data_IF_785981661548
#
_entry.id   IF_785981661548
#
_cell.length_a   1.000
_cell.length_b   1.000
_cell.length_c   1.000
_cell.angle_alpha   90.00
_cell.angle_beta   90.00
_cell.angle_gamma   90.00
#
_symmetry.space_group_name_H-M   'P 1'
#
loop_
_entity.id
_entity.type
_entity.pdbx_description
1 polymer ?
#
# COMPACT_ATOMS: atom_id res chain seq x y z
N UNK A 1 -7.18 16.04 6.00
CA UNK A 1 -7.45 14.95 6.37
C UNK A 1 -8.69 14.51 7.49
N UNK A 2 -8.39 14.98 8.66
CA UNK A 2 -9.20 15.29 9.60
C UNK A 2 -10.99 15.43 9.46
N UNK A 3 -10.85 16.80 8.36
CA UNK A 3 -12.33 17.39 7.55
C UNK A 3 -12.99 16.15 6.83
N UNK A 4 -12.28 15.63 5.83
CA UNK A 4 -12.58 14.49 5.07
C UNK A 4 -13.56 13.43 5.48
N UNK A 5 -12.14 12.71 6.92
CA UNK A 5 -13.22 11.66 7.80
C UNK A 5 -14.04 12.45 8.50
N UNK A 6 -14.42 13.75 8.84
CA UNK A 6 -15.65 14.34 9.76
C UNK A 6 -16.60 13.99 8.20
N UNK A 7 -16.48 14.28 7.05
CA UNK A 7 -17.80 14.39 6.49
C UNK A 7 -18.28 12.89 5.89
N UNK A 8 -17.32 11.52 6.06
CA UNK A 8 -17.03 10.58 5.86
C UNK A 8 -17.94 10.07 6.43
N UNK A 9 -17.46 10.24 7.60
CA UNK A 9 -18.35 9.67 8.85
C UNK A 9 -20.05 10.20 9.21
N UNK A 10 -20.02 11.37 8.67
CA UNK A 10 -21.79 11.92 8.57
C UNK A 10 -22.09 11.50 7.35
N UNK A 11 -21.32 11.16 6.14
CA UNK A 11 -22.24 10.61 5.37
C UNK A 11 -22.79 9.17 5.37
N UNK A 12 -21.95 8.53 6.13
CA UNK A 12 -22.22 7.14 6.23
C UNK A 12 -23.13 6.77 7.69
N UNK A 13 -23.13 8.03 8.46
CA UNK A 13 -24.32 7.76 9.66
C UNK A 13 -23.64 6.79 10.41
N UNK A 14 -22.13 7.27 10.85
CA UNK A 14 -21.82 6.68 11.86
C UNK A 14 -21.52 7.78 13.12
N UNK A 15 -20.90 7.48 14.12
CA UNK A 15 -20.94 8.50 15.14
C UNK A 15 -19.00 8.79 15.27
N UNK A 16 -18.59 9.58 14.64
CA UNK A 16 -17.12 10.28 14.82
C UNK A 16 -16.20 10.10 16.44
N UNK A 17 -17.52 10.07 17.08
CA UNK A 17 -16.99 10.36 18.78
C UNK A 17 -16.66 9.21 19.27
N UNK A 18 -17.19 8.18 18.77
CA UNK A 18 -16.99 6.48 19.11
C UNK A 18 -15.65 6.36 19.18
N UNK A 19 -15.21 5.48 20.71
CA UNK A 19 -14.15 4.92 20.85
C UNK A 19 -12.96 5.01 19.77
N UNK A 20 -13.89 2.99 19.10
CA UNK A 20 -13.23 2.63 18.00
C UNK A 20 -12.69 3.42 17.21
N UNK A 21 -13.68 4.62 16.47
CA UNK A 21 -13.75 5.64 14.91
C UNK A 21 -12.45 6.20 15.45
N UNK A 22 -12.14 6.98 16.25
CA UNK A 22 -11.45 7.83 16.81
C UNK A 22 -10.04 7.79 16.31
N UNK A 23 -9.36 6.47 15.91
CA UNK A 23 -8.15 6.23 15.71
C UNK A 23 -8.34 5.60 14.33
N UNK A 24 -9.17 5.50 13.79
CA UNK A 24 -9.87 5.07 12.38
C UNK A 24 -8.77 5.82 11.62
N UNK A 25 -8.67 7.19 11.50
CA UNK A 25 -8.51 8.60 10.70
C UNK A 25 -6.90 7.98 10.34
N UNK A 26 -6.25 7.47 11.41
CA UNK A 26 -5.09 7.62 11.50
C UNK A 26 -3.98 5.92 10.64
N UNK A 27 -5.28 5.10 11.36
CA UNK A 27 -5.20 3.47 10.85
C UNK A 27 -5.27 3.01 8.95
N UNK A 28 -6.25 4.48 8.89
CA UNK A 28 -6.47 4.76 7.12
C UNK A 28 -4.85 5.20 6.30
N UNK A 29 -4.95 6.58 6.93
CA UNK A 29 -3.98 7.39 6.25
C UNK A 29 -2.40 6.46 6.54
N UNK A 30 -2.12 5.37 7.20
CA UNK A 30 -1.07 4.36 7.43
C UNK A 30 -1.35 3.35 5.94
N UNK A 31 -2.32 3.05 5.99
CA UNK A 31 -2.71 1.99 5.39
C UNK A 31 -3.01 2.31 3.56
N UNK A 32 -3.30 3.88 3.57
CA UNK A 32 -2.95 4.04 2.01
C UNK A 32 -1.84 4.59 1.70
N UNK A 33 -0.60 5.24 2.67
CA UNK A 33 0.98 5.28 2.60
C UNK A 33 1.10 3.71 1.64
N UNK A 34 1.22 2.52 2.60
CA UNK A 34 1.43 1.38 2.72
C UNK A 34 1.03 0.93 1.21
N UNK A 35 -0.65 1.07 0.74
CA UNK A 35 -0.96 0.87 -0.33
C UNK A 35 -0.28 1.38 -1.86
N UNK A 36 -0.03 2.57 -1.84
CA UNK A 36 -0.03 3.32 -2.76
C UNK A 36 1.58 3.49 -2.95
N UNK A 37 2.41 3.18 -2.02
CA UNK A 37 4.14 3.43 -1.87
C UNK A 37 4.94 3.22 -3.07
N UNK A 38 4.23 2.14 -3.81
CA UNK A 38 4.83 1.48 -5.17
C UNK A 38 5.13 2.88 -6.25
N UNK A 39 4.25 3.67 -6.44
CA UNK A 39 3.81 5.23 -6.96
C UNK A 39 5.29 5.95 -6.84
N UNK A 40 5.52 5.60 -5.62
CA UNK A 40 6.74 6.25 -5.34
C UNK A 40 8.26 5.77 -5.17
N UNK A 41 8.23 4.83 -5.67
CA UNK A 41 9.26 3.82 -5.44
C UNK A 41 9.99 3.94 -6.77
N UNK A 42 11.01 3.76 -7.04
CA UNK A 42 12.18 4.02 -8.76
C UNK A 42 12.46 2.90 -8.85
N UNK A 43 11.99 1.78 -9.65
CA UNK A 43 12.04 0.72 -9.56
C UNK A 43 13.84 -0.09 -10.02
N UNK A 44 14.42 1.03 -10.71
CA UNK A 44 15.67 1.01 -10.66
C UNK A 44 16.82 0.51 -9.16
N UNK A 45 16.31 0.65 -8.46
CA UNK A 45 16.89 0.67 -6.92
C UNK A 45 16.51 -0.51 -6.39
N UNK A 46 14.95 -1.08 -6.82
CA UNK A 46 14.63 -2.29 -6.55
C UNK A 46 15.93 -3.60 -7.78
N UNK A 47 15.95 -3.51 -8.52
CA UNK A 47 16.95 -3.94 -9.75
C UNK A 47 18.41 -3.40 -9.27
N UNK A 48 18.84 -2.58 -8.12
CA UNK A 48 20.40 -2.98 -8.52
C UNK A 48 21.02 -3.86 -7.85
N UNK A 49 20.29 -4.57 -6.59
CA UNK A 49 20.90 -5.84 -6.09
C UNK A 49 20.62 -7.09 -7.14
N UNK A 50 20.01 -7.06 -8.05
CA UNK A 50 19.92 -8.18 -8.87
C UNK A 50 20.04 -8.46 -10.17
N UNK A 51 21.91 -8.36 -10.43
CA UNK A 51 22.60 -8.37 -11.27
C UNK A 51 23.48 -9.64 -11.09
N UNK A 52 22.89 -10.73 -11.36
CA UNK A 52 24.04 -11.74 -11.52
C UNK A 52 24.32 -12.42 -12.44
N UNK A 53 25.43 -11.73 -12.87
CA UNK A 53 26.16 -11.96 -14.20
C UNK A 53 26.81 -13.32 -14.30
N UNK A 54 25.90 -14.21 -14.75
CA UNK A 54 25.23 -15.95 -15.56
C UNK A 54 24.82 -15.59 -16.49
N UNK A 55 25.62 -15.74 -17.81
CA UNK A 55 24.77 -16.54 -18.97
C UNK A 55 24.37 -17.96 -18.39
N UNK A 56 22.90 -17.17 -18.64
CA UNK A 56 21.74 -18.47 -18.35
C UNK A 56 20.97 -18.56 -19.89
N UNK A 57 21.40 -19.92 -20.62
CA UNK A 57 20.82 -20.08 -22.05
C UNK A 57 19.19 -21.01 -21.66
N UNK A 58 18.84 -20.79 -20.20
CA UNK A 58 17.56 -21.67 -20.01
C UNK A 58 16.50 -21.18 -19.83
N UNK A 59 15.32 -21.36 -19.74
CA UNK A 59 14.07 -20.51 -19.59
C UNK A 59 13.95 -20.79 -18.09
N UNK A 60 13.82 -19.29 -17.25
CA UNK A 60 13.27 -19.19 -15.69
C UNK A 60 12.49 -18.79 -15.59
N UNK A 61 11.11 -19.75 -14.72
CA UNK A 61 10.04 -19.21 -14.27
C UNK A 61 9.52 -18.91 -13.26
N UNK A 62 9.46 -17.82 -12.59
CA UNK A 62 8.61 -17.53 -11.27
C UNK A 62 7.37 -17.47 -11.52
N UNK A 63 7.27 -18.22 -10.63
CA UNK A 63 5.94 -18.94 -9.46
C UNK A 63 5.05 -18.73 -8.35
N UNK A 64 4.15 -18.41 -8.07
CA UNK A 64 3.97 -17.67 -6.92
C UNK A 64 4.31 -16.59 -6.34
N UNK A 65 3.96 -15.30 -7.05
CA UNK A 65 3.87 -14.24 -6.57
C UNK A 65 2.36 -13.60 -6.15
N UNK A 66 2.69 -13.52 -4.64
CA UNK A 66 1.28 -13.10 -4.35
C UNK A 66 1.22 -11.56 -4.84
N UNK A 67 0.22 -11.07 -5.06
CA UNK A 67 0.37 -10.01 -5.70
C UNK A 67 -1.11 -9.32 -4.77
N UNK A 68 -1.08 -8.24 -3.95
CA UNK A 68 -2.27 -7.53 -3.74
C UNK A 68 -2.05 -6.19 -4.43
N UNK A 69 -2.87 -6.03 -5.26
CA UNK A 69 -3.39 -4.36 -5.44
C UNK A 69 -4.93 -4.49 -5.23
N UNK A 70 -4.97 -3.24 -5.13
CA UNK A 70 -6.16 -2.65 -4.39
C UNK A 70 -6.70 -1.72 -5.84
#
# INVERSE_FOLDING_TARGET
MEKFFNQFFENIGEDKNREGLKETPKRVQELWKFLYKGYKEDPRVALKSAYFQGVCDEMIVAQNISSCLF
#
